data_IF_776860686372
#
_entry.id   IF_776860686372
#
_cell.length_a   1.000
_cell.length_b   1.000
_cell.length_c   1.000
_cell.angle_alpha   90.00
_cell.angle_beta   90.00
_cell.angle_gamma   90.00
#
_symmetry.space_group_name_H-M   'P 1'
#
loop_
_entity.id
_entity.type
_entity.pdbx_description
1 polymer ?
#
# COMPACT_ATOMS: atom_id res chain seq x y z
N UNK A 1 -3.94 14.90 -3.10
CA UNK A 1 -3.49 14.70 -2.09
C UNK A 1 -2.40 13.37 -1.56
N UNK A 2 -2.13 12.80 -2.35
CA UNK A 2 -1.94 11.25 -2.28
C UNK A 2 -0.24 12.27 -1.81
N UNK A 3 0.67 13.24 -2.81
CA UNK A 3 1.79 13.26 -2.20
C UNK A 3 2.08 14.31 -1.33
N UNK A 4 0.84 15.18 -0.62
CA UNK A 4 0.90 15.78 0.52
C UNK A 4 0.75 14.70 1.72
N UNK A 5 0.20 13.57 1.79
CA UNK A 5 0.29 12.73 3.01
C UNK A 5 1.37 12.14 2.44
N UNK A 6 2.51 11.52 1.69
CA UNK A 6 3.63 11.52 1.96
C UNK A 6 4.60 12.72 2.51
N UNK A 7 4.65 13.87 1.93
CA UNK A 7 5.48 14.85 2.60
C UNK A 7 5.00 14.84 4.33
N UNK A 8 4.03 14.93 4.83
CA UNK A 8 3.61 15.15 6.02
C UNK A 8 4.12 13.48 6.65
N UNK A 9 4.25 12.72 6.16
CA UNK A 9 4.96 11.32 6.56
C UNK A 9 5.99 11.40 5.94
N UNK A 10 6.74 12.30 6.20
CA UNK A 10 8.03 12.33 5.36
C UNK A 10 9.23 11.11 6.41
N UNK A 11 9.36 11.88 7.85
CA UNK A 11 9.65 11.08 9.03
C UNK A 11 9.51 9.75 8.83
N UNK A 12 8.70 9.00 8.67
CA UNK A 12 8.34 7.99 8.37
C UNK A 12 8.44 6.80 7.04
N UNK A 13 8.37 7.88 5.86
CA UNK A 13 8.43 7.00 4.67
C UNK A 13 9.73 5.68 4.83
N UNK A 14 10.97 5.87 5.41
CA UNK A 14 11.67 5.00 5.68
C UNK A 14 11.26 3.29 5.82
N UNK A 15 10.13 3.26 6.59
CA UNK A 15 9.41 2.48 7.51
C UNK A 15 7.66 2.10 6.38
N UNK A 16 7.67 2.76 5.73
CA UNK A 16 6.29 2.65 4.90
C UNK A 16 6.50 2.18 3.19
N UNK A 17 5.57 1.38 2.75
CA UNK A 17 5.69 1.27 1.50
C UNK A 17 4.35 1.73 0.83
N UNK A 18 4.32 2.45 -0.41
CA UNK A 18 3.05 2.86 -1.19
C UNK A 18 2.60 1.84 -1.90
N UNK A 19 1.20 0.93 -1.47
CA UNK A 19 0.89 -0.30 -1.96
C UNK A 19 -0.73 -0.08 -2.43
N UNK A 20 -1.36 -0.19 -2.92
CA UNK A 20 -2.89 -0.28 -3.36
C UNK A 20 -2.93 0.14 -4.94
N UNK A 21 -4.03 0.46 -5.24
CA UNK A 21 -4.24 1.81 -6.53
C UNK A 21 -3.52 2.60 -7.16
N UNK A 22 -2.64 2.98 -6.16
CA UNK A 22 -1.63 4.19 -6.94
C UNK A 22 -0.53 3.64 -7.14
N UNK A 23 -0.13 2.02 -6.97
CA UNK A 23 1.24 1.95 -7.38
C UNK A 23 1.53 1.56 -8.58
N UNK A 24 0.59 1.58 -9.59
CA UNK A 24 0.55 1.03 -11.26
C UNK A 24 0.89 3.01 -12.15
N UNK A 25 0.82 3.73 -11.21
CA UNK A 25 0.44 5.32 -11.42
C UNK A 25 2.05 5.70 -11.36
N UNK A 26 2.56 5.21 -9.72
CA UNK A 26 4.10 5.45 -9.83
C UNK A 26 5.08 4.78 -10.29
N UNK A 27 4.43 2.89 -10.88
CA UNK A 27 5.56 2.52 -12.17
C UNK A 27 5.77 3.29 -13.49
N UNK A 28 4.33 3.59 -13.67
CA UNK A 28 4.52 4.66 -14.89
C UNK A 28 5.44 5.84 -14.83
N UNK A 29 5.07 6.49 -14.26
CA UNK A 29 5.37 8.30 -13.70
C UNK A 29 6.71 8.51 -13.31
N UNK A 30 6.84 7.15 -12.60
CA UNK A 30 8.65 7.17 -11.68
C UNK A 30 9.82 6.39 -11.80
N UNK A 31 8.87 4.95 -12.15
CA UNK A 31 9.91 3.94 -12.72
C UNK A 31 10.47 3.48 -14.05
N UNK A 32 9.09 3.43 -14.97
CA UNK A 32 9.43 3.08 -16.28
C UNK A 32 9.72 4.24 -17.02
N UNK A 33 9.05 5.15 -16.64
CA UNK A 33 9.25 6.90 -17.10
C UNK A 33 8.81 6.51 -18.42
N UNK A 34 7.86 5.85 -19.06
CA UNK A 34 7.37 5.89 -20.78
C UNK A 34 6.08 6.60 -20.61
N UNK A 35 5.75 7.03 -21.87
CA UNK A 35 4.77 7.02 -22.33
C UNK A 35 3.83 6.61 -22.52
N UNK A 36 2.81 5.74 -21.22
CA UNK A 36 1.61 4.60 -21.70
C UNK A 36 0.42 5.76 -21.14
N UNK A 37 -0.60 4.77 -21.08
CA UNK A 37 -1.59 5.32 -20.88
C UNK A 37 -1.91 5.26 -19.45
N UNK A 38 -2.77 6.36 -18.88
CA UNK A 38 -2.97 6.40 -17.67
C UNK A 38 -3.39 5.37 -17.08
N UNK A 39 -3.31 4.83 -15.54
CA UNK A 39 -4.67 3.77 -14.95
C UNK A 39 -5.23 4.31 -14.04
N UNK A 40 -6.45 3.78 -14.04
CA UNK A 40 -7.72 4.46 -13.09
C UNK A 40 -6.70 3.98 -11.90
N UNK A 41 -7.05 5.70 -11.50
CA UNK A 41 -6.37 5.96 -9.77
C UNK A 41 -7.32 5.86 -9.06
N UNK A 42 -7.13 5.26 -7.27
CA UNK A 42 -8.55 5.47 -6.74
C UNK A 42 -8.21 6.79 -5.45
N UNK A 43 -9.02 7.16 -5.29
CA UNK A 43 -9.16 8.19 -4.33
C UNK A 43 -8.08 7.89 -2.92
N UNK A 44 -8.50 6.59 -2.26
CA UNK A 44 -7.77 5.97 -1.20
C UNK A 44 -6.36 5.80 -1.37
N UNK A 45 -5.46 6.14 -0.30
CA UNK A 45 -4.13 5.76 -0.16
C UNK A 45 -3.78 5.19 0.82
N UNK A 46 -3.41 3.86 0.43
CA UNK A 46 -2.99 2.76 0.72
C UNK A 46 -1.28 2.79 1.35
N UNK A 47 -1.43 2.15 2.59
CA UNK A 47 0.11 2.66 3.33
C UNK A 47 -0.01 1.07 3.98
N UNK A 48 1.31 0.27 2.92
CA UNK A 48 1.82 -0.57 4.10
C UNK A 48 2.71 -0.56 5.08
N UNK A 49 2.82 -1.42 6.07
CA UNK A 49 3.51 -0.83 7.31
C UNK A 49 4.71 -2.01 7.16
N UNK A 50 6.03 -1.91 6.26
CA UNK A 50 7.12 -2.45 6.67
C UNK A 50 7.21 -3.41 8.12
N UNK A 51 7.80 -4.76 8.51
CA UNK A 51 7.96 -5.80 9.32
C UNK A 51 9.30 -4.75 9.25
N UNK A 52 9.94 -5.25 10.87
CA UNK A 52 10.87 -5.40 11.15
C UNK A 52 12.05 -4.36 11.28
N UNK A 53 11.48 -3.07 11.86
CA UNK A 53 12.43 -2.05 12.03
C UNK A 53 13.14 -1.76 13.51
N UNK A 54 14.58 -1.88 13.48
CA UNK A 54 15.48 -1.91 14.93
C UNK A 54 15.33 -1.00 15.69
N UNK A 55 14.88 0.46 14.68
CA UNK A 55 15.26 1.38 15.44
C UNK A 55 14.19 2.20 15.22
N UNK A 56 13.10 2.61 15.37
CA UNK A 56 11.80 3.42 15.29
C UNK A 56 11.95 4.47 16.58
N UNK A 57 12.92 5.58 16.28
CA UNK A 57 12.28 6.64 17.16
C UNK A 57 11.65 7.62 17.25
N UNK A 58 10.52 8.08 16.35
CA UNK A 58 9.93 9.01 15.89
C UNK A 58 8.18 8.64 17.09
N UNK A 59 7.58 9.95 17.36
CA UNK A 59 6.45 9.18 17.85
C UNK A 59 5.54 8.66 16.77
N UNK A 60 4.10 8.07 17.03
CA UNK A 60 3.44 7.42 16.38
C UNK A 60 2.62 8.57 15.37
N UNK A 61 2.57 7.95 14.31
CA UNK A 61 1.84 8.21 13.17
C UNK A 61 0.57 9.24 13.22
N UNK A 62 -0.21 8.60 14.59
CA UNK A 62 -1.29 8.87 14.85
C UNK A 62 -0.98 10.38 15.63
N UNK A 63 -0.30 10.68 16.52
CA UNK A 63 0.46 12.22 16.92
C UNK A 63 0.62 12.70 16.12
N UNK A 64 1.47 12.35 14.75
CA UNK A 64 1.94 13.14 13.79
C UNK A 64 0.93 13.45 13.32
N UNK A 65 -0.71 12.81 12.62
CA UNK A 65 -1.40 13.09 11.93
C UNK A 65 -2.37 14.43 12.55
N UNK A 66 -2.62 13.86 14.10
CA UNK A 66 -3.46 14.57 15.06
C UNK A 66 -2.58 16.13 14.80
N UNK A 67 -1.42 16.75 14.96
CA UNK A 67 -0.75 17.17 14.91
C UNK A 67 -0.82 18.67 13.87
N UNK A 68 -1.11 17.47 12.91
CA UNK A 68 -1.36 18.31 11.49
C UNK A 68 -2.59 18.57 10.95
N UNK A 69 -3.67 18.18 12.28
CA UNK A 69 -5.39 18.34 11.93
C UNK A 69 -5.80 17.33 10.70
N UNK A 70 -5.32 16.07 10.57
CA UNK A 70 -6.79 15.61 9.76
C UNK A 70 -7.34 15.12 10.35
N UNK A 71 -8.55 14.96 9.64
CA UNK A 71 -10.06 14.46 9.97
C UNK A 71 -9.81 12.89 10.45
N UNK A 72 -10.79 12.41 11.36
CA UNK A 72 -10.61 11.10 11.88
C UNK A 72 -12.10 10.35 11.61
N UNK A 73 -12.45 9.41 10.53
CA UNK A 73 -13.60 8.86 10.38
C UNK A 73 -13.28 7.16 11.13
N UNK A 74 -14.78 7.52 12.51
CA UNK A 74 -14.57 6.78 13.12
C UNK A 74 -15.68 5.14 12.52
N UNK A 75 -14.73 4.14 12.92
CA UNK A 75 -15.42 2.67 12.38
C UNK A 75 -15.99 2.28 12.89
N UNK A 76 -17.02 3.14 13.72
CA UNK A 76 -18.58 2.52 14.74
C UNK A 76 -18.77 3.96 15.42
N UNK A 77 -20.31 3.97 15.20
CA UNK A 77 -20.84 4.92 15.83
C UNK A 77 -21.03 4.90 17.21
N UNK A 78 -20.56 5.91 18.10
CA UNK A 78 -20.61 5.99 20.15
C UNK A 78 -18.60 5.71 20.24
N UNK A 79 -17.99 4.99 19.33
CA UNK A 79 -16.87 4.74 19.39
C UNK A 79 -15.67 6.07 19.42
N UNK A 80 -14.68 6.13 19.89
CA UNK A 80 -13.63 6.56 20.11
C UNK A 80 -12.65 6.21 18.61
N UNK A 81 -12.29 4.66 19.00
CA UNK A 81 -11.77 4.09 18.18
C UNK A 81 -11.57 2.76 17.85
N UNK A 82 -11.37 2.55 17.02
CA UNK A 82 -10.09 2.89 15.95
C UNK A 82 -10.42 3.84 14.78
N UNK A 83 -9.96 4.87 14.43
CA UNK A 83 -10.13 5.51 13.61
C UNK A 83 -9.32 5.73 12.15
N UNK A 84 -10.14 5.76 10.55
CA UNK A 84 -9.32 6.07 9.77
C UNK A 84 -8.72 7.38 9.64
N UNK A 85 -7.62 7.60 9.30
CA UNK A 85 -7.47 9.43 9.26
C UNK A 85 -7.88 9.84 7.48
N UNK A 86 -8.46 11.14 7.39
CA UNK A 86 -8.37 11.93 6.30
C UNK A 86 -7.57 13.06 5.88
N UNK A 87 -7.38 12.82 5.28
CA UNK A 87 -7.22 14.50 4.20
C UNK A 87 -7.54 15.21 3.94
N UNK A 88 -8.27 16.24 4.32
CA UNK A 88 -8.98 17.60 3.23
C UNK A 88 -7.91 17.88 2.18
N UNK A 89 -8.11 18.67 1.23
CA UNK A 89 -7.44 19.42 0.48
C UNK A 89 -8.57 20.39 0.50
N UNK A 90 -7.84 21.97 0.43
CA UNK A 90 -8.43 23.01 0.68
C UNK A 90 -9.55 23.28 -0.45
N UNK A 91 -9.68 22.39 -1.57
CA UNK A 91 -10.46 22.61 -2.61
C UNK A 91 -11.15 21.49 -2.79
N UNK A 92 -11.00 20.64 -1.97
CA UNK A 92 -12.08 19.39 -1.89
C UNK A 92 -13.13 19.35 -0.55
N UNK A 93 -14.69 19.06 -1.18
CA UNK A 93 -15.92 19.16 -0.40
C UNK A 93 -15.17 17.63 0.21
N UNK A 94 -14.78 16.49 -0.54
CA UNK A 94 -14.69 14.90 0.45
C UNK A 94 -13.40 14.77 0.78
N UNK A 95 -12.98 14.51 2.03
CA UNK A 95 -11.96 14.05 2.53
C UNK A 95 -11.71 12.86 1.88
N UNK A 96 -10.05 12.40 1.81
CA UNK A 96 -9.42 11.01 1.29
C UNK A 96 -9.09 10.63 2.36
N UNK A 97 -9.36 8.90 2.69
CA UNK A 97 -8.99 8.53 3.81
C UNK A 97 -7.55 7.72 3.25
N UNK A 98 -6.80 7.92 4.36
CA UNK A 98 -5.41 7.16 4.63
C UNK A 98 -5.18 5.96 5.36
N UNK A 99 -5.32 4.76 4.69
CA UNK A 99 -5.67 3.37 4.97
C UNK A 99 -4.33 2.98 5.43
N UNK A 100 -3.66 2.35 6.77
CA UNK A 100 -2.91 1.41 6.89
C UNK A 100 -2.95 -0.18 6.75
N UNK A 101 -1.91 -0.44 6.29
CA UNK A 101 -1.99 -1.91 6.01
C UNK A 101 -0.82 -2.55 6.42
N UNK A 102 -0.86 -3.78 7.26
CA UNK A 102 -0.52 -5.07 7.38
C UNK A 102 -0.09 -6.33 6.90
N UNK A 103 0.77 -7.51 7.40
CA UNK A 103 0.55 -8.72 6.96
C UNK A 103 -0.16 -8.91 8.80
N UNK A 104 -0.71 -10.25 8.68
CA UNK A 104 -1.78 -10.88 10.20
C UNK A 104 -0.80 -10.90 10.95
N UNK A 105 0.67 -11.60 10.82
CA UNK A 105 1.48 -12.21 11.66
C UNK A 105 2.48 -11.03 12.27
N UNK A 106 2.16 -9.62 12.11
CA UNK A 106 2.70 -8.41 12.67
C UNK A 106 2.46 -7.98 14.16
N UNK A 107 3.31 -8.01 14.97
CA UNK A 107 2.89 -8.07 16.57
C UNK A 107 2.14 -6.16 16.80
N UNK A 108 0.97 -6.68 17.54
CA UNK A 108 0.04 -5.51 17.83
C UNK A 108 1.16 -4.40 18.84
N UNK A 109 1.70 -5.01 19.61
CA UNK A 109 2.92 -4.11 19.98
C UNK A 109 3.84 -3.35 18.94
N UNK A 110 4.67 -3.89 18.13
CA UNK A 110 4.85 -3.26 16.95
C UNK A 110 4.02 -1.85 16.13
N UNK A 111 2.78 -2.43 15.62
CA UNK A 111 1.88 -1.71 15.02
C UNK A 111 1.56 -0.22 15.79
N UNK A 112 1.22 -0.73 16.83
CA UNK A 112 0.79 0.84 18.15
C UNK A 112 2.01 1.50 18.38
N UNK A 113 3.21 0.81 18.14
CA UNK A 113 4.69 1.68 18.50
C UNK A 113 4.15 2.95 17.18
N UNK A 114 4.49 2.25 16.00
CA UNK A 114 4.78 2.47 14.32
C UNK A 114 4.03 3.71 14.26
N UNK A 115 2.36 2.77 13.94
CA UNK A 115 1.23 3.18 13.53
C UNK A 115 0.63 4.76 14.78
N UNK A 116 0.10 3.75 16.07
CA UNK A 116 -0.64 4.21 16.90
C UNK A 116 -1.71 3.46 17.45
N UNK A 117 -1.76 3.29 18.78
CA UNK A 117 -3.39 2.44 19.51
C UNK A 117 -4.72 3.23 18.59
N UNK A 118 -4.47 4.30 18.12
CA UNK A 118 -5.90 4.98 17.45
C UNK A 118 -6.43 4.80 16.26
N UNK A 119 -5.09 4.70 15.13
CA UNK A 119 -5.74 4.28 14.03
C UNK A 119 -6.03 2.60 13.60
N UNK A 120 -6.96 2.46 12.35
CA UNK A 120 -7.21 1.18 11.95
C UNK A 120 -6.15 0.76 11.11
N UNK A 121 -5.82 -0.38 11.68
CA UNK A 121 -4.76 -0.75 10.54
C UNK A 121 -5.15 -2.08 10.21
N UNK A 122 -5.53 -2.42 8.72
CA UNK A 122 -5.58 -3.19 7.96
C UNK A 122 -4.94 -4.76 8.14
N UNK A 123 -5.87 -5.82 8.67
CA UNK A 123 -4.65 -6.69 8.13
C UNK A 123 -4.64 -7.94 7.46
N UNK A 124 -4.29 -8.07 6.25
CA UNK A 124 -4.30 -8.67 4.86
C UNK A 124 -3.43 -10.24 5.17
N UNK A 125 -4.30 -11.38 4.72
CA UNK A 125 -3.69 -12.61 4.04
C UNK A 125 -2.53 -12.05 3.02
N UNK A 126 -1.28 -12.86 3.48
CA UNK A 126 0.17 -12.91 2.32
C UNK A 126 0.26 -11.74 2.20
N UNK A 127 0.04 -10.32 2.79
CA UNK A 127 0.52 -9.12 2.73
C UNK A 127 2.02 -8.96 2.64
N UNK A 128 3.01 -9.98 3.72
CA UNK A 128 4.33 -9.65 3.44
C UNK A 128 4.76 -9.68 2.39
N UNK A 129 4.41 -10.79 1.24
CA UNK A 129 5.09 -10.86 -0.35
C UNK A 129 4.76 -9.85 -0.91
N UNK A 130 3.99 -9.01 -0.76
CA UNK A 130 4.28 -7.39 -0.95
C UNK A 130 5.43 -6.37 -0.85
N UNK A 131 6.16 -6.71 0.12
CA UNK A 131 6.77 -6.22 0.98
C UNK A 131 8.16 -6.10 1.37
N UNK A 132 8.59 -7.68 1.01
CA UNK A 132 9.76 -8.42 0.87
C UNK A 132 10.56 -8.27 -0.36
N UNK A 133 10.28 -7.71 -1.36
CA UNK A 133 11.11 -6.52 -2.75
C UNK A 133 10.13 -5.53 -2.72
N UNK A 134 11.15 -4.65 -2.89
CA UNK A 134 10.49 -2.91 -3.23
C UNK A 134 11.58 -2.39 -3.79
N UNK A 135 11.11 -1.43 -4.52
CA UNK A 135 11.85 -0.75 -5.47
C UNK A 135 11.77 0.41 -4.88
N UNK A 136 12.81 1.28 -4.69
CA UNK A 136 13.04 2.89 -4.05
C UNK A 136 12.43 3.59 -5.47
N UNK A 137 12.11 4.62 -5.19
CA UNK A 137 11.69 6.12 -6.39
C UNK A 137 11.97 6.87 -5.66
N UNK A 138 12.74 7.93 -6.36
CA UNK A 138 12.18 9.53 -6.38
C UNK A 138 11.14 9.90 -6.87
N UNK A 139 10.58 10.78 -6.22
CA UNK A 139 8.74 11.75 -6.81
C UNK A 139 9.25 12.85 -6.07
N UNK A 140 8.83 13.78 -6.65
CA UNK A 140 8.81 15.39 -6.60
C UNK A 140 7.11 15.45 -6.12
N UNK A 141 7.72 16.23 -4.76
CA UNK A 141 6.58 16.67 -3.73
C UNK A 141 6.54 18.00 -4.04
N UNK A 142 5.61 18.89 -3.70
CA UNK A 142 5.68 20.32 -3.74
C UNK A 142 6.74 21.36 -3.38
N UNK A 143 7.27 20.62 -2.09
CA UNK A 143 8.59 21.27 -1.93
C UNK A 143 9.95 21.20 -1.63
N UNK A 144 10.02 19.49 -2.05
CA UNK A 144 10.92 18.92 -2.50
C UNK A 144 11.11 17.69 -2.79
N UNK A 145 12.19 16.82 -3.75
CA UNK A 145 12.49 15.24 -4.01
C UNK A 145 11.70 14.33 -2.45
N UNK A 146 10.75 13.46 -2.71
CA UNK A 146 11.11 12.40 -1.56
C UNK A 146 11.59 10.91 -2.24
N UNK A 147 11.57 10.38 -1.13
CA UNK A 147 12.04 8.81 -2.08
C UNK A 147 11.19 8.33 -0.69
N UNK A 148 10.22 7.59 -1.68
CA UNK A 148 9.23 6.47 -1.05
C UNK A 148 9.54 4.82 -1.75
N UNK A 149 9.10 3.74 -1.14
CA UNK A 149 9.25 2.71 -1.30
C UNK A 149 7.58 1.93 -2.18
N UNK A 150 7.80 1.46 -2.68
CA UNK A 150 6.57 0.52 -3.81
C UNK A 150 7.19 -0.76 -3.78
N UNK A 151 6.14 -1.69 -4.13
CA UNK A 151 6.03 -2.94 -4.28
C UNK A 151 6.85 -3.03 -5.43
N UNK A 152 7.77 -4.11 -5.60
CA UNK A 152 8.50 -4.38 -7.47
C UNK A 152 6.95 -5.03 -7.94
N UNK A 153 7.04 -4.51 -9.50
CA UNK A 153 6.07 -5.28 -10.44
C UNK A 153 5.24 -6.65 -10.13
N UNK A 154 6.68 -7.64 -10.17
CA UNK A 154 6.27 -8.57 -9.96
C UNK A 154 5.51 -9.22 -8.93
N UNK A 155 6.13 -8.75 -7.37
CA UNK A 155 5.32 -8.88 -6.51
C UNK A 155 4.18 -8.13 -6.10
N UNK A 156 4.15 -6.82 -6.75
CA UNK A 156 2.48 -6.32 -6.93
C UNK A 156 1.54 -7.27 -7.50
N UNK A 157 2.17 -7.96 -9.21
CA UNK A 157 1.05 -8.97 -9.59
C UNK A 157 0.93 -9.97 -8.80
N UNK A 158 2.18 -10.73 -8.58
CA UNK A 158 1.82 -11.86 -7.66
C UNK A 158 0.97 -11.69 -6.14
N UNK A 159 0.60 -10.81 -5.91
CA UNK A 159 -0.25 -10.79 -4.66
C UNK A 159 -1.46 -10.41 -4.76
N UNK A 160 -1.82 -9.37 -5.98
CA UNK A 160 -3.05 -9.44 -6.38
C UNK A 160 -3.82 -10.85 -7.37
N UNK A 161 -2.68 -11.31 -7.41
CA UNK A 161 -3.42 -12.34 -8.04
C UNK A 161 -3.46 -13.94 -7.00
N UNK A 162 -2.67 -13.80 -6.05
CA UNK A 162 -3.08 -14.37 -4.87
C UNK A 162 -4.25 -14.35 -4.52
N UNK A 163 -4.47 -12.57 -3.93
CA UNK A 163 -6.07 -12.67 -2.83
C UNK A 163 -7.24 -12.04 -3.75
N UNK A 164 -6.85 -11.66 -4.81
CA UNK A 164 -8.23 -11.59 -5.65
C UNK A 164 -9.54 -12.27 -6.04
N UNK A 165 -9.21 -13.58 -5.84
CA UNK A 165 -10.34 -14.50 -4.97
C UNK A 165 -10.69 -14.84 -3.92
N UNK A 166 -10.28 -14.00 -2.90
CA UNK A 166 -10.61 -13.74 -1.18
C UNK A 166 -10.98 -12.33 -1.16
N UNK A 167 -11.18 -11.50 -2.26
CA UNK A 167 -11.55 -10.33 -2.20
C UNK A 167 -13.59 -10.34 -1.97
N UNK A 168 -14.44 -10.14 -1.04
CA UNK A 168 -15.81 -10.30 -0.80
C UNK A 168 -16.54 -9.40 -2.06
N UNK A 169 -15.80 -8.45 -2.15
CA UNK A 169 -16.15 -7.38 -3.41
C UNK A 169 -15.75 -7.40 -4.46
N UNK A 170 -16.76 -7.75 -5.32
CA UNK A 170 -16.87 -7.92 -6.86
C UNK A 170 -15.72 -6.65 -7.46
N UNK A 171 -16.28 -4.95 -7.18
CA UNK A 171 -15.37 -4.38 -8.04
C UNK A 171 -14.33 -3.97 -7.14
N UNK A 172 -13.81 -5.01 -6.24
CA UNK A 172 -12.59 -4.88 -5.83
C UNK A 172 -11.51 -5.59 -6.33
N UNK A 173 -12.23 -6.82 -6.80
CA UNK A 173 -12.05 -7.95 -7.38
C UNK A 173 -11.46 -7.45 -9.08
N UNK A 174 -12.80 -6.92 -9.60
CA UNK A 174 -12.18 -6.53 -10.91
C UNK A 174 -11.13 -5.28 -11.38
N UNK A 175 -11.29 -4.58 -9.90
CA UNK A 175 -9.86 -3.37 -9.68
C UNK A 175 -8.55 -4.22 -9.88
N UNK A 176 -8.13 -4.93 -8.73
CA UNK A 176 -7.38 -6.18 -8.67
C UNK A 176 -6.91 -6.74 -10.03
N UNK A 177 -7.73 -7.08 -11.23
CA UNK A 177 -7.40 -7.43 -12.25
C UNK A 177 -7.07 -6.73 -12.99
N UNK A 178 -7.76 -5.71 -12.96
CA UNK A 178 -7.69 -4.58 -14.41
C UNK A 178 -6.30 -3.98 -13.62
N UNK A 179 -5.64 -4.36 -12.37
CA UNK A 179 -4.26 -3.45 -12.13
C UNK A 179 -3.09 -4.68 -12.54
N UNK A 180 -3.48 -6.09 -12.57
CA UNK A 180 -2.86 -7.24 -13.22
C UNK A 180 -2.50 -6.71 -14.21
N UNK A 181 -3.57 -6.82 -15.42
CA UNK A 181 -3.55 -6.32 -16.63
C UNK A 181 -2.54 -5.18 -17.30
N UNK A 182 -2.99 -4.26 -16.19
CA UNK A 182 -2.36 -3.15 -16.94
C UNK A 182 -0.82 -2.83 -16.46
N UNK A 183 0.04 -4.04 -15.29
CA UNK A 183 0.87 -3.35 -15.30
C UNK A 183 1.55 -4.87 -16.44
N UNK A 184 1.03 -5.98 -16.74
CA UNK A 184 1.51 -6.97 -17.63
C UNK A 184 1.48 -6.50 -19.01
N UNK A 185 0.80 -5.52 -19.55
CA UNK A 185 0.60 -4.82 -20.54
C UNK A 185 1.39 -3.66 -21.30
N UNK A 186 2.33 -2.49 -20.22
CA UNK A 186 3.15 -2.02 -19.95
C UNK A 186 4.22 -1.65 -19.56
N UNK A 187 4.55 -2.97 -18.83
CA UNK A 187 5.86 -3.16 -18.54
C UNK A 187 6.87 -2.96 -19.41
N UNK A 188 8.13 -2.45 -19.38
CA UNK A 188 9.31 -2.04 -20.24
C UNK A 188 9.74 -3.74 -20.62
N UNK A 189 9.72 -4.52 -19.68
CA UNK A 189 10.35 -5.94 -19.97
C UNK A 189 9.57 -6.99 -19.28
N UNK A 190 8.56 -7.43 -20.42
CA UNK A 190 7.64 -8.26 -19.60
C UNK A 190 8.57 -9.98 -19.72
N UNK A 191 9.77 -10.21 -20.41
CA UNK A 191 10.61 -11.19 -20.04
C UNK A 191 10.82 -11.40 -19.11
N UNK A 192 11.59 -10.39 -18.45
CA UNK A 192 12.36 -10.36 -17.02
C UNK A 192 11.10 -10.42 -16.11
N UNK A 193 9.86 -9.80 -16.37
CA UNK A 193 8.66 -10.36 -15.48
C UNK A 193 8.23 -11.38 -15.06
N UNK A 194 8.03 -11.95 -16.20
CA UNK A 194 7.78 -13.35 -16.41
C UNK A 194 8.57 -14.24 -15.74
N UNK A 195 9.82 -14.31 -15.67
CA UNK A 195 11.01 -15.35 -15.53
C UNK A 195 10.96 -14.79 -14.16
N UNK A 196 10.79 -13.66 -12.94
CA UNK A 196 10.90 -13.45 -12.08
C UNK A 196 9.25 -14.35 -11.05
N UNK A 197 8.57 -13.72 -11.96
CA UNK A 197 7.06 -14.62 -11.24
C UNK A 197 6.77 -15.85 -11.66
N UNK A 198 7.87 -16.69 -12.25
CA UNK A 198 8.36 -18.13 -12.42
C UNK A 198 8.87 -18.88 -11.50
N UNK A 199 9.38 -17.99 -10.44
CA UNK A 199 10.19 -18.32 -9.58
C UNK A 199 9.39 -18.79 -8.20
N UNK A 200 8.13 -17.76 -7.92
CA UNK A 200 7.63 -17.92 -6.93
C UNK A 200 6.17 -19.26 -7.38
N UNK A 201 6.36 -19.70 -8.46
CA UNK A 201 5.78 -20.83 -9.08
C UNK A 201 6.36 -22.00 -8.08
N UNK A 202 7.97 -21.90 -8.14
CA UNK A 202 8.62 -22.88 -7.64
C UNK A 202 8.96 -23.29 -5.97
N UNK A 203 8.54 -21.89 -5.78
CA UNK A 203 8.09 -21.47 -3.84
C UNK A 203 6.85 -21.66 -3.55
N UNK A 204 6.01 -21.81 -4.58
CA UNK A 204 4.60 -22.18 -4.63
C UNK A 204 4.00 -23.79 -4.25
N UNK A 205 5.34 -24.54 -4.67
CA UNK A 205 5.14 -25.50 -4.44
C UNK A 205 5.14 -26.30 -3.50
N UNK A 206 5.66 -25.41 -2.70
CA UNK A 206 5.61 -25.64 -0.93
C UNK A 206 4.72 -24.90 0.01
N UNK A 207 4.02 -23.99 -0.91
CA UNK A 207 2.56 -23.76 -0.40
C UNK A 207 1.61 -24.04 -0.37
N UNK A 208 1.46 -24.97 0.23
CA UNK A 208 -0.34 -25.88 -0.06
C UNK A 208 -0.94 -24.54 0.78
N UNK A 209 -1.96 -24.13 -0.11
CA UNK A 209 -2.92 -23.65 0.15
C UNK A 209 -3.88 -24.87 0.73
N UNK A 210 -4.16 -24.47 2.07
CA UNK A 210 -5.78 -25.44 2.59
C UNK A 210 -6.78 -24.87 1.46
N UNK A 211 -6.73 -25.29 0.59
CA UNK A 211 -8.21 -25.61 -0.38
C UNK A 211 -9.17 -26.74 0.77
N UNK A 212 -10.05 -25.86 1.88
CA UNK A 212 -10.99 -26.55 2.28
C UNK A 212 -11.88 -26.56 0.86
N UNK A 213 -12.51 -28.09 0.50
CA UNK A 213 -13.07 -28.17 -0.52
C UNK A 213 -14.70 -27.99 -0.17
N UNK A 214 -15.25 -27.29 -1.12
CA UNK A 214 -16.59 -26.81 -0.52
C UNK A 214 -17.55 -27.97 -0.69
#
# INVERSE_FOLDING_TARGET
AFFKVLEDLRNYLPYLVVVGGWVPYLYRNYLWKGETDKPYLTADIDIGIKTKIKDFRQDSIYKRLTKLQYSERHVSIGKAYPVVPEVKLSNSAVPIPVEFISGKDVSEHYLRRVVGSEILVNKLEYFEIILEDTVKIKTEAKTSSIEIFIPSPENYIFHKLLTFSLRPDQIKMRKDLYYVYYVLRFIPNSVSLLRNISKFREESSNFKPKLTSF
#
